data_IF_912093288122
#
_entry.id   IF_912093288122
#
_cell.length_a   1.000
_cell.length_b   1.000
_cell.length_c   1.000
_cell.angle_alpha   90.00
_cell.angle_beta   90.00
_cell.angle_gamma   90.00
#
_symmetry.space_group_name_H-M   'P 1'
#
loop_
_entity.id
_entity.type
_entity.pdbx_description
1 polymer ?
#
# COMPACT_ATOMS: atom_id res chain seq x y z
N UNK A 1 14.82 -8.94 7.06
CA UNK A 1 14.22 -9.58 8.16
C UNK A 1 12.67 -9.18 7.89
N UNK A 2 11.92 -9.99 6.88
CA UNK A 2 10.70 -9.55 6.47
C UNK A 2 9.43 -8.91 7.89
N UNK A 3 7.94 -8.26 7.04
CA UNK A 3 7.12 -8.26 8.44
C UNK A 3 6.34 -9.27 8.39
N UNK A 4 6.47 -9.41 10.32
CA UNK A 4 5.72 -9.69 10.90
C UNK A 4 4.54 -9.99 10.90
N UNK A 5 3.53 -11.03 10.35
CA UNK A 5 2.09 -11.19 10.97
C UNK A 5 1.34 -12.82 10.75
N UNK A 6 0.27 -12.26 11.66
CA UNK A 6 -0.37 -13.33 11.70
C UNK A 6 -1.73 -13.50 11.66
N UNK A 7 -2.16 -12.37 10.75
CA UNK A 7 -3.38 -12.23 9.95
C UNK A 7 -3.20 -12.75 8.62
N UNK A 8 -4.22 -13.04 7.81
CA UNK A 8 -4.32 -13.82 7.05
C UNK A 8 -3.81 -12.81 5.87
N UNK A 9 -2.42 -12.99 5.13
CA UNK A 9 -2.11 -12.51 4.07
C UNK A 9 -2.97 -11.90 2.79
N UNK A 10 -3.73 -12.60 2.49
CA UNK A 10 -5.12 -11.48 1.80
C UNK A 10 -5.83 -11.06 2.00
N UNK A 11 -5.98 -10.56 3.23
CA UNK A 11 -6.76 -9.90 3.90
C UNK A 11 -5.47 -8.82 4.06
N UNK A 12 -4.48 -8.43 4.88
CA UNK A 12 -3.49 -7.60 4.99
C UNK A 12 -3.56 -6.82 3.66
N UNK A 13 -3.47 -7.37 2.22
CA UNK A 13 -2.95 -6.66 1.14
C UNK A 13 -4.34 -6.22 0.70
N UNK A 14 -5.63 -7.10 1.06
CA UNK A 14 -6.52 -5.85 0.67
C UNK A 14 -7.26 -4.81 1.22
N UNK A 15 -6.74 -4.77 2.20
CA UNK A 15 -6.81 -3.54 2.91
C UNK A 15 -5.95 -2.53 2.59
N UNK A 16 -4.33 -3.10 2.21
CA UNK A 16 -3.31 -2.06 1.40
C UNK A 16 -4.02 -1.51 0.29
N UNK A 17 -4.55 -2.78 -0.61
CA UNK A 17 -5.27 -2.21 -1.59
C UNK A 17 -6.58 -1.47 -1.38
N UNK A 18 -7.32 -0.92 -0.84
CA UNK A 18 -7.68 0.02 -0.38
C UNK A 18 -7.43 1.22 -0.27
N UNK A 19 -6.47 1.40 0.57
CA UNK A 19 -6.29 2.31 1.13
C UNK A 19 -5.29 2.93 0.02
N UNK A 20 -4.41 2.19 -0.54
CA UNK A 20 -3.67 2.63 -1.73
C UNK A 20 -4.38 3.34 -2.63
N UNK A 21 -5.43 2.28 -3.17
CA UNK A 21 -6.76 3.26 -3.92
C UNK A 21 -7.51 4.18 -3.62
N UNK A 22 -7.39 4.63 -2.44
CA UNK A 22 -8.00 6.06 -1.88
C UNK A 22 -6.64 7.53 -1.85
N UNK A 23 -5.57 6.85 -2.39
CA UNK A 23 -4.52 7.88 -2.28
C UNK A 23 -4.17 7.88 -4.42
N UNK A 24 -4.36 9.29 -4.48
CA UNK A 24 -3.47 9.50 -5.70
C UNK A 24 -2.27 9.79 -5.28
N UNK A 25 -1.96 8.78 -7.04
CA UNK A 25 -0.21 8.67 -7.62
C UNK A 25 -0.16 7.54 -7.61
N UNK A 26 -1.02 6.44 -7.32
CA UNK A 26 -0.66 4.84 -7.48
C UNK A 26 -0.69 4.31 -8.98
N UNK A 27 -0.61 5.13 -10.20
CA UNK A 27 -0.38 4.58 -11.33
C UNK A 27 1.52 5.30 -11.39
N UNK A 28 1.00 6.61 -11.48
CA UNK A 28 2.84 6.82 -11.31
C UNK A 28 4.17 5.84 -10.69
N UNK A 29 3.09 4.92 -9.51
CA UNK A 29 4.29 4.45 -8.59
C UNK A 29 4.44 3.12 -9.44
N UNK A 30 3.73 2.62 -10.26
CA UNK A 30 3.29 1.54 -11.41
C UNK A 30 4.11 1.51 -12.67
N UNK A 31 4.62 2.93 -12.72
CA UNK A 31 4.89 3.42 -14.07
C UNK A 31 3.88 3.53 -15.32
N UNK A 32 3.40 3.59 -14.83
CA UNK A 32 1.95 3.46 -15.80
C UNK A 32 1.23 4.91 -16.27
N UNK A 33 1.44 4.91 -17.46
CA UNK A 33 0.66 6.66 -17.69
C UNK A 33 -0.40 6.95 -17.46
N UNK A 34 -1.15 8.20 -17.05
CA UNK A 34 -2.20 8.36 -16.62
C UNK A 34 -3.69 8.21 -17.28
N UNK A 35 -3.38 8.74 -18.43
CA UNK A 35 -3.92 7.93 -19.87
C UNK A 35 -4.27 6.25 -19.91
N UNK A 36 -3.19 5.24 -19.68
CA UNK A 36 -3.36 4.36 -19.98
C UNK A 36 -4.41 3.40 -18.42
N UNK A 37 -3.72 4.25 -16.97
CA UNK A 37 -4.48 4.13 -16.15
C UNK A 37 -5.99 3.94 -16.09
N UNK A 38 -6.27 5.05 -16.70
CA UNK A 38 -7.96 5.82 -16.89
C UNK A 38 -8.58 4.68 -17.95
N UNK A 39 -7.97 3.88 -19.18
CA UNK A 39 -8.48 3.17 -19.74
C UNK A 39 -8.39 1.65 -19.45
N UNK A 40 -7.87 1.09 -18.26
CA UNK A 40 -8.00 -0.08 -17.11
C UNK A 40 -9.54 0.05 -16.97
N UNK A 41 -9.54 -1.17 -17.12
CA UNK A 41 -11.09 -1.51 -16.57
C UNK A 41 -10.84 -1.70 -14.92
N UNK A 42 -12.06 -1.66 -13.72
CA UNK A 42 -12.08 -1.91 -12.77
C UNK A 42 -11.31 -3.14 -12.28
N UNK A 43 -11.33 -4.38 -12.89
CA UNK A 43 -10.85 -5.56 -12.48
C UNK A 43 -9.25 -5.07 -12.83
N UNK A 44 -9.06 -4.67 -13.92
CA UNK A 44 -7.37 -4.56 -14.15
C UNK A 44 -6.47 -3.47 -12.94
N UNK A 45 -7.27 -2.85 -12.71
CA UNK A 45 -6.52 -1.61 -12.04
C UNK A 45 -6.54 -2.17 -10.64
N UNK A 46 -7.61 -3.07 -10.52
CA UNK A 46 -7.13 -4.13 -8.60
C UNK A 46 -6.34 -4.71 -8.66
N UNK A 47 -5.91 -5.46 -10.16
CA UNK A 47 -5.10 -6.47 -10.03
C UNK A 47 -3.32 -5.77 -10.01
N UNK A 48 -3.19 -4.45 -10.45
CA UNK A 48 -2.33 -3.94 -10.98
C UNK A 48 -2.09 -3.37 -9.31
N UNK A 49 -2.79 -2.59 -8.39
CA UNK A 49 -3.09 -2.66 -7.17
C UNK A 49 -2.71 -3.14 -6.00
N UNK A 50 -3.30 -4.75 -6.25
CA UNK A 50 -2.38 -6.48 -5.48
C UNK A 50 -1.22 -6.27 -5.79
N UNK A 51 -0.73 -6.28 -7.05
CA UNK A 51 1.07 -6.10 -7.19
C UNK A 51 1.47 -5.26 -6.72
N UNK A 52 1.25 -3.93 -6.88
CA UNK A 52 1.76 -2.86 -5.85
C UNK A 52 1.93 -2.78 -4.55
N UNK A 53 0.69 -3.69 -3.59
CA UNK A 53 0.53 -4.02 -2.41
C UNK A 53 1.72 -4.57 -1.87
N UNK A 54 1.29 -5.85 -2.78
CA UNK A 54 2.31 -7.06 -2.36
C UNK A 54 3.33 -6.57 -2.36
N UNK A 55 4.58 -5.05 -3.26
CA UNK A 55 5.25 -4.65 -3.26
C UNK A 55 5.80 -3.95 -2.13
N UNK A 56 4.56 -3.19 -1.78
CA UNK A 56 4.84 -2.38 -0.36
C UNK A 56 5.46 -3.14 0.85
N UNK A 57 4.60 -4.01 0.63
CA UNK A 57 4.59 -5.21 2.04
C UNK A 57 5.89 -6.28 2.06
N UNK A 58 6.24 -6.24 1.05
CA UNK A 58 7.77 -6.71 1.02
C UNK A 58 9.18 -5.99 0.79
N UNK A 59 8.89 -4.56 0.55
CA UNK A 59 9.38 -3.27 0.39
C UNK A 59 9.49 -3.22 2.27
N UNK A 60 8.04 -2.84 3.06
CA UNK A 60 8.19 -2.78 4.75
C UNK A 60 9.29 -3.39 5.47
N UNK A 61 9.70 -4.56 4.62
CA UNK A 61 9.96 -5.76 5.45
C UNK A 61 11.87 -5.36 5.42
N UNK A 62 12.10 -4.85 4.42
CA UNK A 62 13.15 -4.49 4.52
C UNK A 62 13.78 -2.71 4.72
N UNK A 63 12.89 -1.92 4.41
CA UNK A 63 12.76 -0.61 5.22
C UNK A 63 11.37 -0.26 5.34
N UNK A 64 11.05 -0.09 6.94
CA UNK A 64 10.10 0.49 7.32
C UNK A 64 9.42 1.07 6.77
N UNK A 65 9.76 2.82 6.15
CA UNK A 65 9.21 3.46 5.75
C UNK A 65 8.99 3.77 4.32
N UNK A 66 8.28 3.59 3.52
CA UNK A 66 8.02 4.14 2.60
C UNK A 66 7.50 5.00 2.04
N UNK A 67 7.90 6.37 0.86
CA UNK A 67 7.36 7.30 0.01
C UNK A 67 6.27 6.26 -0.49
N UNK A 68 5.11 7.02 -0.95
CA UNK A 68 4.05 6.54 -1.43
C UNK A 68 2.76 7.90 -2.10
N UNK A 69 3.46 8.48 -3.60
CA UNK A 69 2.45 9.37 -3.88
C UNK A 69 2.63 10.73 -2.74
N UNK A 70 1.12 11.38 -2.92
CA UNK A 70 1.42 12.30 -1.56
C UNK A 70 1.72 12.02 -0.32
N UNK A 71 2.00 10.72 0.08
CA UNK A 71 1.84 10.09 1.54
C UNK A 71 3.26 9.46 1.86
N UNK A 72 2.94 8.95 2.95
CA UNK A 72 3.86 8.18 3.81
C UNK A 72 3.45 6.43 3.97
N UNK A 73 4.09 5.36 3.99
CA UNK A 73 3.42 4.17 4.52
C UNK A 73 4.59 3.69 5.06
N UNK A 74 4.64 3.46 6.72
CA UNK A 74 5.09 3.11 7.86
C UNK A 74 4.44 1.66 8.47
N UNK A 75 5.72 1.05 8.69
CA UNK A 75 5.52 -0.10 8.70
C UNK A 75 6.31 -0.23 10.88
N UNK A 76 4.99 -0.25 11.94
CA UNK A 76 5.54 -0.26 13.16
C UNK A 76 5.96 -1.94 13.84
N UNK A 77 6.97 -2.36 13.38
CA UNK A 77 7.41 -3.78 13.93
C UNK A 77 7.11 -4.17 15.32
N UNK A 78 6.79 -2.75 16.12
CA UNK A 78 6.29 -3.62 17.79
C UNK A 78 5.04 -3.27 18.12
N UNK A 79 4.19 -2.62 16.99
CA UNK A 79 3.40 -2.92 17.35
C UNK A 79 2.16 -3.93 16.11
N UNK A 80 2.94 -4.24 15.23
CA UNK A 80 3.00 -4.87 14.44
C UNK A 80 1.63 -4.53 13.41
N UNK A 81 1.70 -2.72 13.25
CA UNK A 81 0.46 -1.94 12.47
C UNK A 81 1.38 -1.72 10.63
N UNK A 82 0.86 -1.34 10.25
CA UNK A 82 1.57 -0.63 8.98
C UNK A 82 0.45 1.07 8.95
N UNK A 83 1.08 1.84 8.97
CA UNK A 83 0.79 2.91 8.86
C UNK A 83 0.51 3.85 7.52
N UNK A 84 -0.53 4.58 6.81
CA UNK A 84 -0.85 4.81 5.92
C UNK A 84 -1.08 6.29 5.81
N UNK A 85 -0.68 7.25 5.93
CA UNK A 85 -0.66 8.65 5.69
C UNK A 85 -0.38 9.77 4.74
N UNK A 86 -1.24 10.52 4.66
CA UNK A 86 -0.68 11.77 3.36
C UNK A 86 0.65 12.34 4.24
N UNK A 87 0.75 13.17 3.49
CA UNK A 87 2.22 14.57 3.54
C UNK A 87 1.81 15.60 4.50
N UNK A 88 0.48 15.66 4.90
CA UNK A 88 0.41 16.55 6.01
C UNK A 88 -0.47 15.67 7.01
N UNK A 89 0.31 14.81 7.51
CA UNK A 89 0.21 13.24 8.72
C UNK A 89 -1.36 13.10 8.72
N UNK A 90 -2.13 13.18 8.01
CA UNK A 90 -3.23 12.90 8.12
C UNK A 90 -3.28 11.23 7.88
N UNK A 91 -3.79 10.58 9.08
CA UNK A 91 -3.51 9.32 8.92
C UNK A 91 -4.72 8.50 8.40
N UNK A 92 -4.40 7.81 6.84
CA UNK A 92 -5.46 7.06 5.91
C UNK A 92 -6.18 5.90 6.55
N UNK A 93 -4.85 5.28 6.99
CA UNK A 93 -5.72 3.79 7.56
C UNK A 93 -4.41 3.20 8.31
N UNK A 94 -4.87 2.35 9.00
CA UNK A 94 -3.93 1.57 9.77
C UNK A 94 -4.12 0.02 9.66
N UNK A 95 -3.56 -0.84 9.30
CA UNK A 95 -3.57 -2.07 8.91
C UNK A 95 -3.13 -2.52 10.44
N UNK A 96 -3.61 -3.57 10.84
CA UNK A 96 -3.32 -4.43 11.80
C UNK A 96 -2.94 -5.69 11.31
N UNK A 97 -1.51 -6.37 11.66
CA UNK A 97 -1.13 -7.76 11.55
C UNK A 97 -1.46 -9.00 11.94
N UNK A 98 -2.02 -8.98 13.45
CA UNK A 98 -1.80 -9.41 14.47
C UNK A 98 -3.42 -9.20 15.06
#
# INVERSE_FOLDING_TARGET
MGVKFAKEYEDIIAELVQAIGEMEGCAELLEIEPQQWVELDEDERQECLRTLADDIFYGLGSEPVLPFGDGLITYDSIKHTIHIKYADDKIIRVVHLI
#
